data_IF_050616738979
#
_entry.id   IF_050616738979
#
_cell.length_a   1.000
_cell.length_b   1.000
_cell.length_c   1.000
_cell.angle_alpha   90.00
_cell.angle_beta   90.00
_cell.angle_gamma   90.00
#
_symmetry.space_group_name_H-M   'P 1'
#
loop_
_entity.id
_entity.type
_entity.pdbx_description
1 polymer ?
#
# COMPACT_ATOMS: atom_id res chain seq x y z
N UNK A 1 -60.95 -36.61 38.51
CA UNK A 1 -59.54 -35.70 37.89
C UNK A 1 -59.08 -35.95 36.58
N UNK A 2 -60.27 -36.55 35.48
CA UNK A 2 -59.67 -37.02 34.01
C UNK A 2 -59.70 -35.59 33.24
N UNK A 3 -60.02 -34.54 33.38
CA UNK A 3 -60.16 -33.74 31.83
C UNK A 3 -59.08 -32.87 31.97
N UNK A 4 -57.77 -33.36 32.39
CA UNK A 4 -56.72 -32.04 32.50
C UNK A 4 -55.55 -32.59 31.34
N UNK A 5 -55.40 -34.27 31.26
CA UNK A 5 -54.41 -34.93 30.80
C UNK A 5 -54.59 -34.89 28.97
N UNK A 6 -56.11 -34.56 28.45
CA UNK A 6 -56.49 -34.23 27.12
C UNK A 6 -55.88 -33.09 26.51
N UNK A 7 -55.34 -32.05 27.58
CA UNK A 7 -55.30 -30.57 26.98
C UNK A 7 -53.61 -31.06 26.68
N UNK A 8 -52.97 -31.83 27.30
CA UNK A 8 -51.48 -31.42 27.21
C UNK A 8 -51.14 -32.37 25.52
N UNK A 9 -52.37 -33.34 25.21
CA UNK A 9 -51.79 -33.87 23.95
C UNK A 9 -52.34 -33.18 22.79
N UNK A 10 -52.72 -32.17 23.13
CA UNK A 10 -53.36 -30.74 21.59
C UNK A 10 -52.49 -29.70 22.01
N UNK A 11 -51.71 -29.78 22.67
CA UNK A 11 -51.15 -28.50 23.42
C UNK A 11 -49.83 -28.07 21.85
N UNK A 12 -50.17 -27.39 20.93
CA UNK A 12 -49.23 -27.36 19.59
C UNK A 12 -48.14 -26.36 19.93
N UNK A 13 -47.80 -25.84 21.07
CA UNK A 13 -46.70 -25.36 21.84
C UNK A 13 -45.37 -25.71 21.90
N UNK A 14 -45.61 -27.19 21.94
CA UNK A 14 -44.52 -28.58 21.37
C UNK A 14 -43.90 -27.81 20.40
N UNK A 15 -44.39 -27.76 19.25
CA UNK A 15 -43.61 -27.61 17.69
C UNK A 15 -43.14 -25.94 17.56
N UNK A 16 -43.68 -25.22 18.14
CA UNK A 16 -43.22 -23.58 18.35
C UNK A 16 -41.99 -23.75 18.78
N UNK A 17 -41.19 -24.83 20.03
CA UNK A 17 -40.04 -24.52 20.69
C UNK A 17 -38.94 -25.45 19.10
N UNK A 18 -39.71 -25.73 18.60
CA UNK A 18 -38.31 -26.66 17.61
C UNK A 18 -38.32 -25.88 16.30
N UNK A 19 -39.58 -25.00 15.97
CA UNK A 19 -38.99 -23.96 15.12
C UNK A 19 -38.13 -22.96 15.20
N UNK A 20 -38.05 -22.44 16.19
CA UNK A 20 -37.41 -21.54 17.08
C UNK A 20 -36.11 -22.50 16.82
N UNK A 21 -36.18 -22.96 17.65
CA UNK A 21 -34.41 -23.86 17.82
C UNK A 21 -33.97 -24.15 16.45
N UNK A 22 -34.51 -24.26 15.66
CA UNK A 22 -34.10 -24.93 14.44
C UNK A 22 -33.79 -23.12 13.87
N UNK A 23 -34.52 -22.17 13.75
CA UNK A 23 -33.99 -21.17 12.94
C UNK A 23 -32.83 -20.07 14.39
N UNK A 24 -32.89 -20.45 15.23
CA UNK A 24 -31.82 -20.07 15.85
C UNK A 24 -30.41 -20.47 15.82
N UNK A 25 -30.35 -22.22 15.25
CA UNK A 25 -29.04 -23.11 15.47
C UNK A 25 -28.77 -22.43 13.74
N UNK A 26 -29.76 -22.15 12.82
CA UNK A 26 -29.30 -21.20 11.59
C UNK A 26 -28.95 -20.02 11.90
N UNK A 27 -29.65 -19.09 11.99
CA UNK A 27 -29.02 -17.68 12.67
C UNK A 27 -27.36 -17.95 13.17
N UNK A 28 -27.52 -18.50 14.23
CA UNK A 28 -26.14 -19.05 14.52
C UNK A 28 -24.72 -18.92 13.79
N UNK A 29 -25.08 -19.90 12.57
CA UNK A 29 -24.93 -20.65 11.16
C UNK A 29 -24.32 -19.43 10.82
N UNK A 30 -25.31 -18.68 10.18
CA UNK A 30 -25.29 -17.69 9.08
C UNK A 30 -24.42 -16.59 9.81
N UNK A 31 -23.91 -16.30 11.02
CA UNK A 31 -23.39 -15.63 11.80
C UNK A 31 -22.02 -15.46 12.29
N UNK A 32 -21.52 -17.23 12.40
CA UNK A 32 -20.67 -17.51 11.75
C UNK A 32 -20.11 -17.33 10.57
N UNK A 33 -20.58 -17.80 9.65
CA UNK A 33 -19.88 -17.60 8.65
C UNK A 33 -19.56 -16.12 8.03
N UNK A 34 -20.32 -15.13 8.13
CA UNK A 34 -20.52 -13.98 8.78
C UNK A 34 -18.92 -13.16 9.00
N UNK A 35 -18.79 -13.84 9.91
CA UNK A 35 -17.18 -13.23 10.78
C UNK A 35 -15.80 -13.73 9.69
N UNK A 36 -16.35 -15.01 9.67
CA UNK A 36 -15.12 -15.60 8.59
C UNK A 36 -15.14 -15.17 7.17
N UNK A 37 -16.12 -14.51 6.72
CA UNK A 37 -15.95 -14.13 5.77
C UNK A 37 -15.66 -12.42 5.64
N UNK A 38 -15.78 -11.91 6.99
CA UNK A 38 -15.54 -10.38 7.05
C UNK A 38 -14.06 -9.89 7.32
N UNK A 39 -13.02 -11.37 8.44
CA UNK A 39 -12.17 -11.39 8.43
C UNK A 39 -11.41 -11.82 7.32
N UNK A 40 -11.92 -12.81 6.49
CA UNK A 40 -11.11 -12.98 5.05
C UNK A 40 -11.50 -11.65 4.03
N UNK A 41 -12.25 -10.65 4.29
CA UNK A 41 -12.50 -9.42 2.99
C UNK A 41 -11.23 -8.45 3.62
N UNK A 42 -11.33 -8.46 5.19
CA UNK A 42 -10.05 -7.80 5.93
C UNK A 42 -8.76 -8.04 5.62
N UNK A 43 -7.85 -8.97 5.85
CA UNK A 43 -7.08 -9.99 4.69
C UNK A 43 -6.81 -9.51 3.88
N UNK A 44 -7.92 -9.33 3.16
CA UNK A 44 -7.28 -8.80 1.50
C UNK A 44 -7.11 -8.07 0.80
N UNK A 45 -7.88 -6.78 1.94
CA UNK A 45 -7.34 -5.29 2.05
C UNK A 45 -6.33 -4.99 2.36
N UNK A 46 -5.90 -5.64 3.62
CA UNK A 46 -4.12 -5.36 3.94
C UNK A 46 -3.46 -6.16 2.74
N UNK A 47 -3.51 -7.07 2.15
CA UNK A 47 -2.70 -7.84 0.87
C UNK A 47 -2.56 -7.15 0.14
N UNK A 48 -3.86 -5.86 -0.63
CA UNK A 48 -3.32 -5.18 -1.42
C UNK A 48 -2.95 -4.28 -1.27
N UNK A 49 -2.83 -3.52 0.43
CA UNK A 49 -2.46 -2.44 0.86
C UNK A 49 -0.77 -3.01 0.68
N UNK A 50 -0.28 -3.55 1.22
CA UNK A 50 0.92 -4.34 1.32
C UNK A 50 2.00 -4.47 0.15
N UNK A 51 0.54 -4.91 -0.82
CA UNK A 51 1.14 -4.73 -2.83
C UNK A 51 1.39 -3.68 -2.76
N UNK A 52 0.84 -2.50 -3.22
CA UNK A 52 0.62 -1.16 -3.04
C UNK A 52 1.70 -0.35 -2.76
N UNK A 53 1.98 -0.62 -1.19
CA UNK A 53 3.31 -0.32 -0.58
C UNK A 53 4.17 -0.79 -0.86
N UNK A 54 4.42 -1.97 -1.25
CA UNK A 54 5.43 -2.45 -1.85
C UNK A 54 5.78 -2.10 -3.56
N UNK A 55 4.99 -2.27 -4.00
CA UNK A 55 5.20 -1.65 -5.71
C UNK A 55 5.56 -0.41 -5.69
N UNK A 56 5.24 0.80 -4.74
CA UNK A 56 5.06 2.19 -4.69
C UNK A 56 6.90 2.66 -4.13
N UNK A 57 7.68 1.31 -3.17
CA UNK A 57 8.14 1.68 -2.80
C UNK A 57 9.80 0.89 -3.27
N UNK A 58 9.25 0.26 -4.37
CA UNK A 58 9.80 -0.36 -5.47
C UNK A 58 10.42 0.67 -6.64
N UNK A 59 9.52 1.56 -6.58
CA UNK A 59 9.46 1.87 -8.14
C UNK A 59 10.19 3.80 -7.50
N UNK A 60 10.04 3.97 -6.08
CA UNK A 60 11.22 5.03 -5.54
C UNK A 60 12.58 4.39 -5.48
N UNK A 61 12.45 3.41 -5.01
CA UNK A 61 13.69 2.55 -5.12
C UNK A 61 14.44 2.16 -6.37
N UNK A 62 14.01 2.40 -7.65
CA UNK A 62 14.48 2.26 -8.81
C UNK A 62 14.62 3.69 -9.02
N UNK A 63 13.36 4.96 -9.20
CA UNK A 63 14.09 6.38 -8.99
C UNK A 63 15.39 6.90 -8.55
N UNK A 64 15.18 6.61 -7.34
CA UNK A 64 16.20 7.01 -6.31
C UNK A 64 17.72 6.66 -6.47
N UNK A 65 17.68 5.25 -6.83
CA UNK A 65 19.30 4.68 -6.59
C UNK A 65 19.72 3.97 -7.61
N UNK A 66 18.77 3.48 -8.50
CA UNK A 66 19.57 3.31 -9.91
C UNK A 66 18.40 2.82 -10.66
N UNK A 67 18.56 3.36 -11.76
CA UNK A 67 17.37 3.04 -12.74
C UNK A 67 17.36 2.13 -13.90
N UNK A 68 18.69 1.59 -14.10
CA UNK A 68 19.05 0.46 -14.72
C UNK A 68 18.91 -0.64 -14.21
N UNK A 69 19.15 -1.13 -13.00
CA UNK A 69 19.54 -1.91 -11.70
C UNK A 69 18.24 -2.86 -11.97
N UNK A 70 17.39 -4.03 -12.44
CA UNK A 70 16.74 -4.88 -11.50
C UNK A 70 16.75 -6.05 -11.66
N UNK A 71 18.33 -6.12 -10.62
CA UNK A 71 18.58 -7.44 -10.40
C UNK A 71 17.61 -7.69 -8.95
N UNK A 72 17.25 -9.02 -9.05
CA UNK A 72 16.98 -9.31 -8.14
C UNK A 72 17.32 -9.34 -6.46
N UNK A 73 18.53 -8.91 -6.42
CA UNK A 73 19.43 -8.59 -5.38
C UNK A 73 19.34 -6.54 -5.12
N UNK A 74 18.65 -5.84 -6.24
CA UNK A 74 19.04 -4.49 -6.45
C UNK A 74 18.33 -3.92 -5.34
N UNK A 75 18.86 -2.67 -5.01
CA UNK A 75 18.06 -1.93 -4.29
C UNK A 75 16.22 -1.60 -4.67
N UNK A 76 16.18 -1.53 -5.72
CA UNK A 76 14.41 -1.46 -6.00
C UNK A 76 13.85 -2.82 -5.42
N UNK A 77 13.90 -3.83 -5.49
CA UNK A 77 14.04 -5.28 -5.25
C UNK A 77 13.88 -5.03 -3.57
N UNK A 78 15.23 -4.99 -2.97
CA UNK A 78 14.96 -4.94 -1.58
C UNK A 78 14.44 -3.92 -0.86
N UNK A 79 13.97 -2.60 -1.50
CA UNK A 79 13.09 -1.70 -1.19
C UNK A 79 11.50 -2.38 -1.05
N UNK A 80 11.22 -3.02 -2.41
CA UNK A 80 10.08 -3.44 -2.47
C UNK A 80 9.33 -4.57 -1.64
N UNK A 81 10.15 -5.50 -0.94
CA UNK A 81 10.46 -6.77 0.14
C UNK A 81 10.09 -5.84 1.31
N UNK A 82 11.03 -5.12 2.03
CA UNK A 82 10.86 -4.80 2.89
C UNK A 82 9.68 -3.72 3.26
N UNK A 83 9.01 -2.98 2.27
CA UNK A 83 8.01 -2.43 2.61
C UNK A 83 6.92 -3.10 2.18
N UNK A 84 6.99 -3.63 1.25
CA UNK A 84 5.32 -5.14 1.42
C UNK A 84 5.39 -5.89 2.81
N UNK A 85 7.03 -6.65 3.31
CA UNK A 85 6.64 -7.27 4.37
C UNK A 85 6.40 -6.44 5.66
N UNK A 86 6.70 -5.27 5.95
CA UNK A 86 6.04 -4.11 7.33
C UNK A 86 4.68 -3.90 6.89
N UNK A 87 3.86 -4.22 5.90
CA UNK A 87 2.65 -4.00 5.94
C UNK A 87 2.28 -5.43 6.28
N UNK A 88 1.77 -5.83 7.91
CA UNK A 88 1.32 -7.06 8.26
C UNK A 88 -0.36 -7.28 7.67
N UNK A 89 -0.23 -8.55 7.62
CA UNK A 89 -1.89 -8.83 6.61
C UNK A 89 -2.30 -9.72 8.14
N UNK A 90 -3.16 -9.79 9.07
CA UNK A 90 -3.73 -10.07 9.81
C UNK A 90 -3.01 -10.22 10.90
N UNK A 91 -1.78 -9.03 11.23
CA UNK A 91 -0.54 -8.94 12.07
C UNK A 91 0.22 -9.77 11.82
N UNK A 92 0.40 -10.53 10.63
CA UNK A 92 1.50 -11.47 10.31
C UNK A 92 2.14 -10.74 9.00
N UNK A 93 3.11 -10.68 8.74
CA UNK A 93 4.19 -10.12 7.28
C UNK A 93 3.53 -11.14 6.16
N UNK A 94 3.31 -10.89 5.03
CA UNK A 94 3.06 -11.64 4.25
C UNK A 94 4.37 -12.10 3.62
N UNK A 95 4.56 -12.62 2.57
CA UNK A 95 5.31 -14.20 1.96
C UNK A 95 5.59 -13.11 1.06
N UNK A 96 6.82 -12.63 0.69
CA UNK A 96 7.31 -11.60 -0.53
C UNK A 96 8.81 -12.48 -0.81
N UNK A 97 9.04 -12.95 -1.86
CA UNK A 97 10.14 -12.62 -2.17
C UNK A 97 11.10 -12.07 -3.54
N UNK A 98 12.20 -12.28 -4.20
CA UNK A 98 12.93 -11.09 -4.64
C UNK A 98 12.39 -11.99 -5.95
N UNK A 99 11.90 -12.96 -6.25
CA UNK A 99 10.86 -13.91 -7.64
C UNK A 99 9.93 -13.11 -7.63
N UNK A 100 9.17 -12.43 -6.58
CA UNK A 100 7.74 -11.71 -6.54
C UNK A 100 7.76 -10.60 -7.29
N UNK A 101 8.99 -9.68 -7.42
CA UNK A 101 9.33 -8.62 -7.86
C UNK A 101 9.49 -8.62 -9.50
N UNK A 102 8.52 -8.08 -10.04
CA UNK A 102 9.00 -8.07 -11.57
C UNK A 102 8.86 -6.87 -11.69
N UNK A 103 9.60 -6.29 -13.22
CA UNK A 103 9.51 -5.17 -13.92
C UNK A 103 8.96 -4.92 -15.14
N UNK A 104 7.34 -5.54 -15.63
CA UNK A 104 6.88 -5.15 -16.60
C UNK A 104 6.78 -4.27 -17.53
N UNK A 105 7.14 -4.17 -18.64
CA UNK A 105 7.08 -2.88 -19.94
C UNK A 105 5.61 -2.34 -19.75
N UNK A 106 5.74 -1.20 -19.38
CA UNK A 106 5.24 -0.26 -19.72
C UNK A 106 4.22 -0.47 -21.00
N UNK A 107 3.11 0.08 -21.70
CA UNK A 107 2.85 0.20 -23.11
C UNK A 107 3.52 1.39 -24.05
N UNK A 108 4.33 2.05 -23.48
CA UNK A 108 5.19 3.14 -23.82
C UNK A 108 6.61 2.26 -24.42
N UNK A 109 6.64 1.01 -24.55
CA UNK A 109 7.88 0.34 -24.25
C UNK A 109 8.93 0.64 -23.20
N UNK A 110 8.65 1.43 -22.35
CA UNK A 110 9.42 1.46 -21.09
C UNK A 110 9.55 0.48 -19.97
N UNK A 111 10.50 0.42 -19.46
CA UNK A 111 10.54 -0.77 -17.99
C UNK A 111 10.61 -0.05 -16.48
N UNK A 112 9.59 1.25 -17.22
CA UNK A 112 9.34 2.19 -15.63
C UNK A 112 8.39 1.75 -14.74
N UNK A 113 7.96 0.68 -14.84
CA UNK A 113 6.80 -0.28 -13.63
C UNK A 113 7.57 -1.28 -12.85
N UNK A 114 6.98 -1.21 -11.85
CA UNK A 114 7.29 -2.41 -10.41
C UNK A 114 6.31 -3.16 -10.26
N UNK A 115 6.00 -4.31 -10.32
CA UNK A 115 5.06 -5.33 -9.86
C UNK A 115 5.33 -6.18 -8.79
N UNK A 116 4.74 -5.78 -7.70
CA UNK A 116 4.55 -6.75 -6.72
C UNK A 116 3.55 -7.54 -6.38
N UNK A 117 4.03 -9.09 -6.47
CA UNK A 117 2.84 -10.08 -5.63
C UNK A 117 3.38 -10.44 -4.23
N UNK A 118 2.22 -10.44 -3.58
CA UNK A 118 1.98 -10.42 -1.90
C UNK A 118 1.49 -11.88 -1.73
N UNK A 119 1.96 -13.08 -0.99
CA UNK A 119 1.23 -14.33 -0.73
C UNK A 119 0.90 -14.51 0.57
N UNK A 120 -0.05 -14.86 1.26
CA UNK A 120 -0.51 -15.51 2.44
C UNK A 120 -1.21 -17.10 1.97
N UNK A 121 -0.18 -17.96 1.58
CA UNK A 121 -0.49 -18.84 1.25
C UNK A 121 -0.15 -20.42 2.01
N UNK A 122 -0.90 -21.23 1.61
CA UNK A 122 -0.17 -22.90 2.66
C UNK A 122 0.90 -23.37 2.12
N UNK A 123 0.93 -22.84 0.40
CA UNK A 123 2.21 -23.22 -0.09
C UNK A 123 3.42 -22.39 0.26
N UNK A 124 3.41 -21.61 1.13
CA UNK A 124 4.08 -20.70 1.47
C UNK A 124 4.06 -20.81 2.75
N UNK A 125 3.71 -21.49 3.68
CA UNK A 125 3.58 -21.45 5.54
C UNK A 125 2.47 -20.46 5.89
N UNK A 126 2.15 -19.45 4.96
CA UNK A 126 1.62 -18.02 5.38
C UNK A 126 0.31 -18.11 5.28
N UNK A 127 -0.59 -19.13 4.92
CA UNK A 127 -1.99 -18.97 4.91
C UNK A 127 -2.72 -18.16 5.72
N UNK A 128 -3.44 -17.76 5.84
CA UNK A 128 -4.33 -16.74 7.06
C UNK A 128 -5.18 -18.15 7.66
N UNK A 129 -5.67 -18.13 8.81
CA UNK A 129 -6.07 -19.31 9.25
C UNK A 129 -7.82 -18.88 9.33
N UNK A 130 -8.53 -19.51 9.29
CA UNK A 130 -10.09 -19.00 9.48
C UNK A 130 -10.52 -19.54 11.20
N UNK A 131 -11.31 -18.64 11.67
CA UNK A 131 -12.22 -18.74 12.80
C UNK A 131 -12.83 -20.59 12.72
N UNK A 132 -13.81 -20.07 12.07
CA UNK A 132 -14.91 -21.20 12.22
C UNK A 132 -14.98 -22.02 11.32
N UNK A 133 -14.35 -21.94 10.08
CA UNK A 133 -14.05 -22.67 8.93
C UNK A 133 -12.98 -23.94 9.82
N UNK A 134 -12.53 -23.85 10.55
CA UNK A 134 -11.71 -25.29 11.07
C UNK A 134 -12.52 -25.96 11.70
N UNK A 135 -14.23 -25.97 12.31
CA UNK A 135 -14.83 -26.86 12.87
C UNK A 135 -15.77 -27.09 11.12
N UNK A 136 -15.09 -27.21 10.44
CA UNK A 136 -15.79 -27.84 8.94
C UNK A 136 -14.59 -28.48 8.24
N UNK A 137 -13.51 -28.20 8.55
CA UNK A 137 -12.52 -29.09 8.12
C UNK A 137 -11.43 -28.19 7.19
N UNK A 138 -12.06 -27.34 7.31
CA UNK A 138 -11.20 -25.65 6.82
C UNK A 138 -10.40 -25.10 7.17
N UNK A 139 -9.12 -25.31 7.51
CA UNK A 139 -8.13 -24.92 8.35
C UNK A 139 -7.63 -23.58 8.21
N UNK A 140 -7.75 -22.93 6.51
CA UNK A 140 -6.76 -22.00 6.53
C UNK A 140 -7.34 -21.68 5.19
N UNK A 141 -6.90 -20.45 4.58
CA UNK A 141 -7.46 -20.02 3.28
C UNK A 141 -6.00 -18.84 2.67
N UNK A 142 -5.93 -19.31 1.27
CA UNK A 142 -4.96 -18.78 0.73
C UNK A 142 -5.36 -17.19 -0.17
N UNK A 143 -4.97 -16.16 0.33
CA UNK A 143 -4.72 -14.95 -0.39
C UNK A 143 -3.54 -14.45 -1.16
N UNK A 144 -3.85 -13.85 -2.50
CA UNK A 144 -2.34 -13.47 -3.17
C UNK A 144 -3.11 -12.22 -3.61
N UNK A 145 -2.38 -11.03 -3.33
CA UNK A 145 -2.56 -9.36 -4.05
C UNK A 145 -1.34 -8.91 -4.88
N UNK A 146 -1.70 -8.56 -5.97
CA UNK A 146 -0.66 -7.90 -7.12
C UNK A 146 -0.95 -6.33 -7.21
N UNK A 147 0.01 -5.74 -7.34
CA UNK A 147 -0.08 -4.45 -7.50
C UNK A 147 1.51 -3.79 -8.58
N UNK A 148 0.80 -2.97 -9.50
CA UNK A 148 1.79 -1.79 -10.24
C UNK A 148 1.99 -1.00 -10.29
N UNK A 149 2.93 -0.42 -10.07
CA UNK A 149 3.36 1.06 -10.01
C UNK A 149 4.08 1.51 -10.68
N UNK A 150 4.07 3.02 -11.43
CA UNK A 150 4.47 3.22 -12.39
C UNK A 150 5.44 5.10 -12.08
N UNK A 151 6.82 4.88 -12.59
CA UNK A 151 7.58 6.11 -12.40
C UNK A 151 7.17 6.95 -13.85
N UNK A 152 6.72 7.91 -13.78
CA UNK A 152 6.45 8.92 -15.14
C UNK A 152 7.33 10.28 -14.97
N UNK A 153 8.09 10.83 -16.01
CA UNK A 153 8.96 12.15 -15.94
C UNK A 153 7.55 13.01 -15.51
N UNK A 154 7.79 13.97 -14.87
CA UNK A 154 7.30 15.06 -14.53
C UNK A 154 6.89 16.44 -15.35
N UNK A 155 7.31 15.90 -16.43
CA UNK A 155 7.14 16.72 -17.30
C UNK A 155 5.79 17.31 -18.13
N UNK A 156 5.00 16.18 -18.19
CA UNK A 156 3.19 16.83 -18.29
C UNK A 156 3.12 15.31 -17.29
N UNK A 157 1.63 15.99 -17.25
CA UNK A 157 1.22 15.33 -16.31
C UNK A 157 -1.01 15.19 -16.20
N UNK A 158 -1.36 14.37 -16.12
CA UNK A 158 -2.58 14.38 -16.93
C UNK A 158 -3.37 13.81 -15.47
N UNK A 159 -4.84 14.36 -15.16
CA UNK A 159 -5.55 13.57 -13.66
C UNK A 159 -4.53 13.78 -12.56
N UNK A 160 -4.14 15.45 -12.01
CA UNK A 160 -3.40 15.30 -11.19
C UNK A 160 -4.57 15.14 -9.97
N UNK A 161 -4.70 14.62 -8.92
CA UNK A 161 -5.31 14.35 -7.87
C UNK A 161 -4.60 15.87 -6.94
N UNK A 162 -5.86 16.52 -6.68
CA UNK A 162 -5.70 17.92 -5.93
C UNK A 162 -4.71 18.36 -5.17
N UNK A 163 -4.19 17.25 -4.27
CA UNK A 163 -3.42 17.34 -3.29
C UNK A 163 -2.26 16.99 -3.65
N UNK A 164 -1.61 17.62 -3.89
CA UNK A 164 0.35 17.62 -4.79
C UNK A 164 0.72 18.54 -3.42
N UNK A 165 1.78 18.38 -3.16
CA UNK A 165 2.99 19.22 -2.35
C UNK A 165 4.04 19.40 -3.63
N UNK A 166 3.98 20.75 -3.56
CA UNK A 166 4.83 21.59 -4.45
C UNK A 166 6.31 21.12 -3.74
N UNK A 167 7.52 20.35 -4.33
CA UNK A 167 8.70 20.20 -3.99
C UNK A 167 9.81 20.99 -4.71
N UNK A 168 10.69 21.50 -4.38
CA UNK A 168 11.56 22.84 -4.57
C UNK A 168 12.98 22.65 -4.73
N UNK A 169 13.40 22.61 -5.93
CA UNK A 169 15.32 22.26 -5.39
C UNK A 169 15.98 23.10 -5.08
N UNK A 170 16.99 23.75 -4.82
CA UNK A 170 17.83 24.51 -4.36
C UNK A 170 18.14 24.85 -5.61
N UNK A 171 18.44 26.17 -6.09
CA UNK A 171 19.31 26.75 -6.98
C UNK A 171 20.55 27.05 -6.57
N UNK A 172 21.51 26.67 -7.29
CA UNK A 172 23.22 26.71 -6.84
C UNK A 172 23.37 27.66 -8.22
N UNK A 173 23.34 27.59 -9.21
CA UNK A 173 24.20 28.46 -9.94
C UNK A 173 23.54 30.10 -10.49
N UNK A 174 22.12 30.10 -9.99
CA UNK A 174 22.02 31.57 -10.53
C UNK A 174 21.00 31.93 -9.70
N UNK A 175 21.10 31.55 -8.16
CA UNK A 175 20.08 32.09 -7.26
C UNK A 175 19.94 33.94 -7.28
N UNK A 176 18.52 34.34 -6.91
CA UNK A 176 17.65 33.78 -6.94
C UNK A 176 16.64 32.56 -7.72
N UNK A 177 16.49 31.67 -7.58
CA UNK A 177 15.35 30.67 -8.24
C UNK A 177 14.02 31.29 -9.01
N UNK A 178 13.85 31.48 -10.30
CA UNK A 178 12.51 32.18 -11.10
C UNK A 178 12.14 30.78 -11.82
N UNK A 179 11.13 31.40 -12.64
CA UNK A 179 10.30 30.34 -12.93
C UNK A 179 10.89 29.72 -15.07
N UNK A 180 11.92 30.42 -15.34
CA UNK A 180 12.66 29.83 -16.37
C UNK A 180 14.01 29.00 -16.00
N UNK A 181 14.42 28.54 -14.73
CA UNK A 181 14.86 28.08 -14.44
C UNK A 181 15.40 26.19 -14.58
N UNK A 182 16.25 25.52 -15.24
CA UNK A 182 16.15 24.50 -15.26
C UNK A 182 17.00 23.20 -13.65
N UNK A 183 16.51 22.22 -13.71
CA UNK A 183 17.43 21.50 -12.74
C UNK A 183 18.68 21.33 -13.43
N UNK A 184 20.01 22.03 -13.31
CA UNK A 184 21.12 21.57 -13.87
C UNK A 184 22.19 20.66 -13.03
N UNK A 185 22.25 19.12 -12.83
CA UNK A 185 23.23 18.77 -11.91
C UNK A 185 23.94 18.14 -12.52
N UNK A 186 24.04 17.67 -13.92
CA UNK A 186 24.89 17.32 -14.88
C UNK A 186 24.92 17.85 -15.94
N UNK A 187 26.36 18.18 -16.82
CA UNK A 187 26.43 18.73 -17.35
C UNK A 187 25.63 17.78 -18.80
N UNK A 188 25.46 18.45 -20.14
CA UNK A 188 25.05 17.39 -21.33
C UNK A 188 25.78 16.46 -21.55
N UNK A 189 26.84 16.33 -21.12
CA UNK A 189 27.71 14.83 -20.98
C UNK A 189 28.08 14.00 -19.53
N UNK A 190 27.01 13.65 -18.75
CA UNK A 190 26.91 13.14 -17.92
C UNK A 190 27.95 13.80 -16.82
N UNK A 191 28.41 14.40 -16.79
CA UNK A 191 29.83 14.88 -15.77
C UNK A 191 29.07 16.02 -14.92
N UNK A 192 29.01 16.14 -13.06
CA UNK A 192 28.61 16.24 -12.31
C UNK A 192 28.86 18.41 -12.65
N UNK A 193 28.09 18.83 -12.35
CA UNK A 193 28.34 20.02 -12.61
C UNK A 193 29.62 20.82 -11.16
N UNK A 194 30.02 21.47 -11.19
CA UNK A 194 30.74 22.45 -10.34
C UNK A 194 30.21 22.55 -8.62
N UNK A 195 29.06 23.70 -9.60
CA UNK A 195 28.00 23.90 -8.54
C UNK A 195 26.72 22.69 -8.86
N UNK A 196 26.50 22.14 -8.37
CA UNK A 196 25.14 21.42 -8.84
C UNK A 196 23.74 22.05 -8.69
N UNK A 197 22.77 21.93 -8.86
CA UNK A 197 21.84 22.15 -8.35
C UNK A 197 21.61 20.66 -7.02
N UNK A 198 21.38 20.95 -5.97
CA UNK A 198 20.47 20.39 -4.53
C UNK A 198 19.19 19.73 -5.27
N UNK A 199 18.45 18.36 -5.14
CA UNK A 199 17.70 18.47 -4.42
C UNK A 199 17.73 18.18 -2.96
N UNK A 200 16.88 18.02 -1.93
CA UNK A 200 16.62 18.24 -0.55
C UNK A 200 15.45 16.88 -0.35
N UNK A 201 15.31 15.78 0.09
CA UNK A 201 14.45 15.58 0.54
C UNK A 201 13.87 16.59 1.25
N UNK A 202 11.95 15.88 1.79
CA UNK A 202 11.44 17.02 2.39
C UNK A 202 11.87 16.11 4.29
N UNK A 203 12.73 15.20 4.44
CA UNK A 203 12.95 14.73 5.75
C UNK A 203 14.85 15.24 6.06
N UNK A 204 15.36 15.76 4.94
CA UNK A 204 16.78 16.36 5.46
C UNK A 204 16.51 16.97 6.10
N UNK A 205 17.82 17.31 7.55
CA UNK A 205 17.53 18.40 8.15
C UNK A 205 17.30 19.82 7.91
N UNK A 206 16.61 20.30 8.32
CA UNK A 206 16.66 22.06 7.38
C UNK A 206 17.23 22.70 7.93
N UNK A 207 17.67 23.32 6.97
CA UNK A 207 18.53 24.93 6.64
C UNK A 207 17.67 25.58 5.85
N UNK A 208 16.96 26.06 6.52
CA UNK A 208 15.70 27.36 6.56
C UNK A 208 15.56 27.58 4.80
N UNK A 209 15.60 27.47 3.52
CA UNK A 209 15.06 28.19 2.05
C UNK A 209 14.25 26.94 1.74
N UNK A 210 13.80 25.87 2.27
CA UNK A 210 12.37 24.86 1.62
C UNK A 210 11.61 25.47 2.14
N UNK A 211 9.99 25.58 1.17
CA UNK A 211 9.19 26.15 0.83
C UNK A 211 8.17 25.52 2.08
N UNK A 212 8.52 24.57 2.65
CA UNK A 212 7.95 23.38 3.84
C UNK A 212 9.19 22.96 4.52
N UNK A 213 8.60 22.99 6.12
CA UNK A 213 9.60 22.51 7.43
C UNK A 213 8.92 21.15 6.89
N UNK A 214 9.25 20.13 7.06
CA UNK A 214 9.32 18.95 7.72
C UNK A 214 9.98 19.00 9.06
N UNK A 215 8.85 18.01 9.91
CA UNK A 215 9.13 17.39 11.57
C UNK A 215 9.72 15.84 11.27
N UNK A 216 10.54 15.25 12.11
CA UNK A 216 10.60 14.28 11.88
C UNK A 216 9.79 13.83 12.89
N UNK A 217 8.66 13.06 13.04
CA UNK A 217 8.00 12.41 14.23
C UNK A 217 7.90 10.74 14.43
N UNK A 218 8.03 10.55 15.24
CA UNK A 218 8.15 8.69 14.98
C UNK A 218 8.47 8.01 13.65
N UNK A 219 9.48 8.43 12.97
CA UNK A 219 10.37 8.00 12.30
C UNK A 219 9.20 8.46 10.87
N UNK A 220 8.37 9.13 10.94
CA UNK A 220 7.49 10.08 9.69
C UNK A 220 7.55 11.52 9.70
N UNK A 221 8.48 11.61 8.41
CA UNK A 221 8.36 13.34 7.99
C UNK A 221 7.25 13.65 7.59
N UNK A 222 6.67 15.02 8.78
CA UNK A 222 5.94 15.26 8.52
C UNK A 222 5.64 17.20 7.90
N UNK A 223 5.42 17.08 6.67
CA UNK A 223 5.53 18.28 6.01
C UNK A 223 4.11 19.39 6.58
N UNK A 224 4.53 20.83 6.78
CA UNK A 224 3.96 21.50 7.11
C UNK A 224 4.09 22.62 6.34
N UNK A 225 3.18 23.29 6.02
CA UNK A 225 3.47 24.59 5.40
C UNK A 225 4.20 25.32 5.89
N UNK A 226 5.35 26.69 5.42
CA UNK A 226 5.80 27.88 5.94
C UNK A 226 5.06 29.07 5.42
N UNK A 227 4.31 29.71 6.45
CA UNK A 227 3.71 30.69 6.29
C UNK A 227 4.73 31.65 6.75
N UNK A 228 5.20 32.61 5.83
CA UNK A 228 4.51 33.34 4.89
C UNK A 228 5.50 34.23 3.67
N UNK A 229 5.26 33.99 2.35
CA UNK A 229 3.85 34.94 1.47
C UNK A 229 4.55 34.12 0.23
N UNK A 230 3.54 34.79 -0.61
CA UNK A 230 3.98 34.75 -2.10
C UNK A 230 3.89 33.89 -3.42
N UNK A 231 2.62 33.38 -3.82
CA UNK A 231 2.53 32.92 -5.44
C UNK A 231 2.90 31.21 -5.24
N UNK A 232 2.29 30.61 -6.00
CA UNK A 232 1.74 29.39 -6.90
C UNK A 232 2.69 28.25 -7.31
N UNK A 233 2.13 27.03 -6.51
CA UNK A 233 2.00 26.10 -7.58
C UNK A 233 3.93 25.24 -8.04
N UNK A 234 3.93 23.36 -7.86
CA UNK A 234 3.19 22.88 -8.52
C UNK A 234 4.26 21.41 -9.12
N UNK A 235 4.48 20.32 -8.63
CA UNK A 235 5.45 19.52 -9.18
C UNK A 235 5.63 18.37 -9.82
N UNK A 236 6.43 17.58 -9.75
CA UNK A 236 6.73 15.98 -9.77
C UNK A 236 5.72 15.29 -9.08
N UNK A 237 4.72 14.14 -9.32
CA UNK A 237 4.03 12.84 -9.24
C UNK A 237 4.61 11.74 -9.14
N UNK A 238 3.95 10.58 -8.44
CA UNK A 238 4.12 9.06 -8.76
C UNK A 238 3.31 8.58 -8.32
N UNK A 239 2.85 7.71 -9.76
CA UNK A 239 1.20 6.74 -9.79
C UNK A 239 1.90 5.54 -9.07
N UNK A 240 -0.08 5.24 -8.44
CA UNK A 240 -0.67 4.67 -8.53
C UNK A 240 -1.20 3.36 -9.04
#
# INVERSE_FOLDING_TARGET
MQGRIGHLYRDEQGMSFVYVGMGFMGFLAASTLAIDVGMFMTARAQAQNAADAGALSGVVGLVANSYTDRSASGPAVQSAINTARSNTVMGKAPSVLSGDVTFPVSPNGQSNRVQVQVYRTGTRGTAVPTLLGSMFGVNSVDITATATAEASPANAMTCVKPFMIPDKWQEVQTPPWDTGDSFDKYTSKGVLLANPDLYRDCCAPARATTSIRASISHGRCRATPAATSTATTSPTAIRR
#
